data_IF_083895285762
#
_entry.id   IF_083895285762
#
_cell.length_a   1.000
_cell.length_b   1.000
_cell.length_c   1.000
_cell.angle_alpha   90.00
_cell.angle_beta   90.00
_cell.angle_gamma   90.00
#
_symmetry.space_group_name_H-M   'P 1'
#
loop_
_entity.id
_entity.type
_entity.pdbx_description
1 polymer ?
#
# COMPACT_ATOMS: atom_id res chain seq x y z
N UNK A 1 -7.57 4.95 8.86
CA UNK A 1 -7.85 3.71 8.12
C UNK A 1 -6.91 2.88 7.64
N UNK A 2 -5.03 3.47 7.65
CA UNK A 2 -4.03 2.56 6.57
C UNK A 2 -3.54 1.60 7.90
N UNK A 3 -3.19 1.53 8.90
CA UNK A 3 -1.94 0.84 9.86
C UNK A 3 -2.39 -0.56 9.99
N UNK A 4 -3.86 -0.88 9.82
CA UNK A 4 -4.36 -2.16 9.85
C UNK A 4 -3.67 -3.10 8.86
N UNK A 5 -3.47 -2.31 7.35
CA UNK A 5 -3.14 -3.38 6.52
C UNK A 5 -1.98 -3.55 5.98
N UNK A 6 -0.98 -2.72 6.06
CA UNK A 6 0.40 -3.05 6.25
C UNK A 6 1.06 -3.95 6.99
N UNK A 7 0.10 -3.89 8.62
CA UNK A 7 0.58 -4.87 9.34
C UNK A 7 0.04 -6.42 9.03
N UNK A 8 -0.51 -6.77 8.12
CA UNK A 8 -1.28 -7.83 7.51
C UNK A 8 -0.49 -8.48 6.37
N UNK A 9 0.92 -7.55 5.85
CA UNK A 9 1.70 -7.81 4.76
C UNK A 9 2.90 -8.36 5.69
N UNK A 10 3.71 -7.78 6.66
CA UNK A 10 4.01 -8.03 7.60
C UNK A 10 4.46 -9.54 8.43
N UNK A 11 2.76 -9.61 8.47
CA UNK A 11 2.24 -10.93 8.92
C UNK A 11 2.42 -11.99 7.48
N UNK A 12 1.83 -11.94 6.87
CA UNK A 12 2.68 -12.91 5.90
C UNK A 12 3.93 -13.36 6.02
N UNK A 13 4.72 -12.43 5.81
CA UNK A 13 6.08 -12.77 5.77
C UNK A 13 6.49 -13.54 6.71
N UNK A 14 6.53 -12.74 8.02
CA UNK A 14 6.31 -13.33 9.21
C UNK A 14 5.49 -15.03 9.29
N UNK A 15 4.36 -15.28 9.07
CA UNK A 15 3.78 -16.24 9.09
C UNK A 15 4.60 -17.48 7.95
N UNK A 16 5.10 -17.38 7.20
CA UNK A 16 5.86 -17.96 6.40
C UNK A 16 6.72 -18.59 6.83
N UNK A 17 7.20 -17.79 7.72
CA UNK A 17 8.78 -18.07 8.64
C UNK A 17 8.54 -18.72 9.60
N UNK A 18 7.21 -18.21 10.51
CA UNK A 18 7.27 -19.09 11.61
C UNK A 18 6.54 -20.49 11.12
N UNK A 19 5.86 -20.73 10.14
CA UNK A 19 6.04 -21.81 9.20
C UNK A 19 7.20 -22.72 8.95
N UNK A 20 7.28 -22.45 8.25
CA UNK A 20 9.03 -22.72 8.15
C UNK A 20 10.13 -23.42 9.20
N UNK A 21 9.54 -22.82 10.28
CA UNK A 21 10.22 -22.83 11.71
C UNK A 21 9.84 -23.94 12.12
N UNK A 22 7.89 -24.06 12.03
CA UNK A 22 7.71 -25.83 12.86
C UNK A 22 7.73 -26.45 12.40
N UNK A 23 7.95 -26.40 10.61
CA UNK A 23 7.97 -27.38 9.49
C UNK A 23 9.07 -28.45 9.79
N UNK A 24 10.03 -27.22 9.59
CA UNK A 24 11.49 -27.83 10.22
C UNK A 24 11.96 -28.64 11.54
N UNK A 25 11.28 -28.86 12.29
CA UNK A 25 10.99 -29.54 13.64
C UNK A 25 10.44 -30.64 13.21
N UNK A 26 9.37 -31.00 12.06
CA UNK A 26 9.12 -32.31 11.90
C UNK A 26 9.97 -32.80 11.25
N UNK A 27 10.00 -34.54 11.81
CA UNK A 27 10.83 -35.67 11.25
C UNK A 27 9.76 -35.94 9.88
N UNK A 28 9.97 -35.05 8.50
CA UNK A 28 9.85 -35.70 7.57
C UNK A 28 11.11 -35.93 6.97
N UNK A 29 10.99 -37.20 6.38
CA UNK A 29 11.50 -37.77 5.12
C UNK A 29 12.36 -37.26 4.34
N UNK A 30 13.64 -36.71 3.84
CA UNK A 30 14.38 -36.46 3.02
C UNK A 30 13.62 -35.70 1.64
N UNK A 31 12.78 -35.86 1.05
CA UNK A 31 11.85 -36.07 0.01
C UNK A 31 11.00 -35.51 0.26
N UNK A 32 10.22 -35.79 1.52
CA UNK A 32 9.31 -34.77 1.56
C UNK A 32 9.32 -33.38 2.76
N UNK A 33 10.96 -33.21 2.87
CA UNK A 33 11.59 -32.37 3.22
C UNK A 33 11.85 -30.83 2.08
N UNK A 34 12.31 -31.61 1.32
CA UNK A 34 12.70 -31.19 -0.21
C UNK A 34 11.84 -30.27 -0.85
N UNK A 35 10.44 -31.59 -0.88
CA UNK A 35 9.38 -31.25 -2.03
C UNK A 35 8.39 -29.77 -0.87
N UNK A 36 8.53 -30.02 0.34
CA UNK A 36 7.63 -29.08 1.32
C UNK A 36 8.45 -27.59 1.16
N UNK A 37 9.84 -27.53 0.92
CA UNK A 37 10.86 -26.68 1.03
C UNK A 37 10.53 -25.94 -0.66
N UNK A 38 10.43 -26.39 -1.45
CA UNK A 38 10.18 -26.00 -2.74
C UNK A 38 9.00 -25.51 -2.83
N UNK A 39 7.54 -26.17 -2.08
CA UNK A 39 6.77 -25.59 -2.45
C UNK A 39 6.29 -24.21 -1.37
N UNK A 40 6.83 -23.87 -0.18
CA UNK A 40 6.90 -22.87 0.04
C UNK A 40 8.05 -21.26 -0.36
N UNK A 41 9.15 -22.11 -0.87
CA UNK A 41 9.61 -21.32 -1.87
C UNK A 41 8.67 -20.38 -3.35
N UNK A 42 8.11 -21.25 -3.48
CA UNK A 42 7.21 -20.95 -5.09
C UNK A 42 6.02 -20.49 -3.95
N UNK A 43 5.48 -20.80 -3.31
CA UNK A 43 4.49 -19.78 -2.42
C UNK A 43 4.96 -18.69 -2.37
N UNK A 44 6.19 -18.21 -1.24
CA UNK A 44 6.99 -16.95 -1.23
C UNK A 44 6.99 -15.62 -2.44
N UNK A 45 7.48 -16.58 -3.28
CA UNK A 45 7.48 -15.90 -4.90
C UNK A 45 6.32 -15.41 -5.07
N UNK A 46 4.62 -16.28 -4.93
CA UNK A 46 3.88 -15.68 -5.52
C UNK A 46 3.40 -14.83 -4.98
N UNK A 47 3.40 -15.26 -3.47
CA UNK A 47 3.03 -13.69 -2.65
C UNK A 47 3.62 -12.46 -2.35
N UNK A 48 4.88 -12.53 -2.92
CA UNK A 48 5.70 -11.82 -2.93
C UNK A 48 5.18 -10.60 -4.51
N UNK A 49 5.15 -11.01 -5.31
CA UNK A 49 4.16 -10.92 -6.75
C UNK A 49 2.83 -10.40 -6.87
N UNK A 50 1.89 -10.90 -5.63
CA UNK A 50 0.41 -10.70 -5.14
C UNK A 50 0.69 -9.35 -4.63
N UNK A 51 1.34 -9.52 -3.64
CA UNK A 51 1.61 -7.92 -2.39
C UNK A 51 1.88 -6.88 -3.47
N UNK A 52 3.16 -7.24 -4.33
CA UNK A 52 3.98 -6.19 -5.36
C UNK A 52 2.39 -5.39 -6.17
N UNK A 53 2.00 -6.29 -6.85
CA UNK A 53 1.26 -5.90 -7.52
C UNK A 53 -0.66 -5.10 -6.99
N UNK A 54 -0.75 -5.49 -5.51
CA UNK A 54 -1.42 -5.11 -4.79
C UNK A 54 -1.52 -3.68 -4.20
N UNK A 55 -0.22 -3.24 -4.12
CA UNK A 55 0.62 -2.14 -3.66
C UNK A 55 0.69 -1.12 -4.81
N UNK A 56 1.04 -1.25 -6.06
CA UNK A 56 0.89 -0.84 -6.91
C UNK A 56 -0.54 -0.55 -7.75
N UNK A 57 -1.69 -1.47 -7.51
CA UNK A 57 -3.13 -0.78 -7.94
C UNK A 57 -3.15 0.23 -6.74
N UNK A 58 -3.00 0.07 -5.50
CA UNK A 58 -3.73 1.28 -4.19
C UNK A 58 -2.41 2.54 -4.32
N UNK A 59 -1.30 2.86 -5.20
CA UNK A 59 -0.92 3.70 -5.61
C UNK A 59 -1.41 4.33 -6.73
N UNK A 60 -1.86 3.79 -7.46
CA UNK A 60 -2.24 4.17 -9.11
C UNK A 60 -4.24 4.75 -8.48
N UNK A 61 -4.24 4.04 -7.25
CA UNK A 61 -5.79 4.45 -6.92
C UNK A 61 -5.65 6.08 -6.29
N UNK A 62 -4.26 5.98 -5.58
CA UNK A 62 -4.35 7.36 -4.99
C UNK A 62 -4.10 8.61 -5.91
N UNK A 63 -3.18 8.13 -7.19
CA UNK A 63 -2.79 9.21 -8.45
C UNK A 63 -4.34 9.49 -8.98
N UNK A 64 -5.15 8.41 -9.11
CA UNK A 64 -6.46 8.92 -10.19
C UNK A 64 -7.36 9.79 -8.51
N UNK A 65 -7.32 9.81 -7.47
CA UNK A 65 -7.89 10.49 -6.63
C UNK A 65 -7.66 11.64 -6.24
N UNK A 66 -5.99 11.85 -6.96
CA UNK A 66 -5.54 13.25 -6.69
C UNK A 66 -5.41 14.06 -8.01
N UNK A 67 -5.98 13.49 -8.92
CA UNK A 67 -6.40 14.19 -9.97
C UNK A 67 -7.67 14.21 -10.14
N UNK A 68 -8.78 13.63 -9.22
CA UNK A 68 -9.94 14.56 -8.99
C UNK A 68 -10.13 15.36 -8.38
N UNK A 69 -9.22 15.86 -7.15
CA UNK A 69 -8.82 16.54 -6.28
C UNK A 69 -8.59 18.07 -7.17
N UNK A 70 -7.76 17.52 -7.95
CA UNK A 70 -6.62 18.60 -8.78
C UNK A 70 -7.97 19.21 -9.48
N UNK A 71 -9.07 18.40 -10.23
CA UNK A 71 -10.13 18.99 -10.98
C UNK A 71 -11.35 20.35 -9.60
N UNK A 72 -11.33 19.88 -8.89
CA UNK A 72 -11.94 20.63 -7.77
C UNK A 72 -11.26 21.88 -7.47
N UNK A 73 -10.00 21.23 -7.21
CA UNK A 73 -8.85 22.57 -6.78
C UNK A 73 -8.86 23.61 -8.22
N UNK A 74 -9.28 23.52 -9.65
CA UNK A 74 -9.36 24.42 -10.16
C UNK A 74 -9.90 25.35 -9.77
N UNK A 75 -10.75 25.58 -9.31
CA UNK A 75 -11.97 26.56 -9.06
C UNK A 75 -11.42 27.60 -8.43
N UNK A 76 -9.94 27.43 -7.35
CA UNK A 76 -8.96 28.46 -7.01
C UNK A 76 -8.58 29.42 -7.96
N UNK A 77 -8.76 29.04 -9.23
CA UNK A 77 -8.27 30.01 -10.45
C UNK A 77 -9.52 31.38 -10.20
N UNK A 78 -10.48 31.14 -10.42
CA UNK A 78 -11.52 31.82 -9.87
C UNK A 78 -11.78 32.84 -8.53
N UNK A 79 -10.72 32.11 -7.41
CA UNK A 79 -10.89 32.75 -6.24
C UNK A 79 -10.13 34.15 -6.45
N UNK A 80 -10.50 35.14 -5.92
CA UNK A 80 -10.29 36.26 -5.65
C UNK A 80 -9.81 37.14 -4.57
N UNK A 81 -9.21 37.92 -3.92
CA UNK A 81 -8.80 38.18 -2.68
C UNK A 81 -10.45 39.11 -2.09
N UNK A 82 -11.10 39.29 -3.45
CA UNK A 82 -12.37 40.24 -2.87
C UNK A 82 -13.64 39.26 -2.77
N UNK A 83 -13.28 37.79 -2.85
CA UNK A 83 -14.28 36.79 -2.60
C UNK A 83 -14.91 37.08 -1.33
N UNK A 84 -16.51 36.77 -1.36
CA UNK A 84 -17.42 37.57 0.01
C UNK A 84 -17.58 36.43 0.41
N UNK A 85 -17.30 35.06 -0.22
CA UNK A 85 -17.64 33.69 0.76
C UNK A 85 -16.25 33.52 1.51
N UNK A 86 -15.99 33.70 2.50
CA UNK A 86 -15.01 33.58 3.22
C UNK A 86 -14.99 31.97 3.55
N UNK A 87 -15.85 30.88 3.66
CA UNK A 87 -15.51 29.07 3.79
C UNK A 87 -14.57 28.77 2.48
N UNK A 88 -14.92 29.47 1.12
CA UNK A 88 -13.96 28.31 0.24
C UNK A 88 -12.78 28.56 0.44
N UNK A 89 -12.00 29.68 0.86
CA UNK A 89 -10.89 29.63 1.51
C UNK A 89 -10.54 28.57 2.43
N UNK A 90 -10.93 28.07 2.92
CA UNK A 90 -10.77 26.99 4.01
C UNK A 90 -11.29 25.97 3.36
N UNK A 91 -12.14 25.80 2.36
CA UNK A 91 -12.92 24.45 1.68
C UNK A 91 -11.09 24.13 0.48
N UNK A 92 -10.43 25.17 0.33
CA UNK A 92 -9.71 25.00 -0.83
C UNK A 92 -8.53 24.98 -0.08
N UNK A 93 -8.03 25.18 0.94
CA UNK A 93 -6.92 24.42 2.24
C UNK A 93 -7.23 23.35 2.48
N UNK A 94 -8.84 22.78 2.35
CA UNK A 94 -8.59 21.11 2.89
C UNK A 94 -8.29 20.08 1.68
N UNK A 95 -8.57 20.76 0.24
CA UNK A 95 -8.17 20.28 -0.45
C UNK A 95 -6.90 20.05 -0.86
N UNK A 96 -5.80 20.76 -0.06
CA UNK A 96 -4.39 20.61 0.01
C UNK A 96 -4.07 19.96 0.55
N UNK A 97 -4.89 19.96 1.83
CA UNK A 97 -4.33 18.86 2.80
C UNK A 97 -4.75 17.41 2.18
N UNK A 98 -6.04 17.34 1.88
CA UNK A 98 -6.20 15.97 1.62
C UNK A 98 -5.33 15.34 0.43
N UNK A 99 -5.01 16.33 -0.95
CA UNK A 99 -3.81 15.65 -1.81
C UNK A 99 -2.74 15.41 -1.18
N UNK A 100 -2.11 16.06 0.10
CA UNK A 100 -0.70 16.06 0.83
C UNK A 100 -1.17 14.52 1.18
N UNK A 101 -2.12 14.39 1.90
CA UNK A 101 -2.70 12.76 2.26
C UNK A 101 -2.47 11.84 1.70
N UNK A 102 -3.08 11.94 -0.02
CA UNK A 102 -3.05 11.11 -0.45
C UNK A 102 -2.02 10.64 -1.35
N UNK A 103 -0.96 11.92 -1.19
CA UNK A 103 0.42 11.41 -1.77
C UNK A 103 1.32 10.81 -0.89
N UNK A 104 0.70 11.22 0.09
CA UNK A 104 1.97 10.36 1.23
C UNK A 104 1.47 8.89 1.31
N UNK A 105 0.26 8.50 1.13
CA UNK A 105 0.24 6.88 1.06
C UNK A 105 -0.06 6.13 0.00
N UNK A 106 0.29 7.47 -1.37
CA UNK A 106 0.41 6.77 -2.54
C UNK A 106 2.15 6.38 -2.77
N UNK A 107 3.02 7.35 -2.02
CA UNK A 107 4.23 7.06 -2.06
C UNK A 107 4.66 6.23 -0.60
N UNK A 108 4.10 5.52 0.04
CA UNK A 108 3.83 4.82 1.25
C UNK A 108 3.74 3.43 0.29
N UNK A 109 2.91 3.21 -0.42
CA UNK A 109 2.33 2.14 -1.19
C UNK A 109 3.17 2.21 -2.14
N UNK A 110 4.11 3.08 -3.09
CA UNK A 110 4.84 2.70 -3.97
C UNK A 110 6.20 1.80 -3.21
N UNK A 111 6.68 2.67 -1.85
CA UNK A 111 7.79 2.37 -0.87
C UNK A 111 7.71 0.70 -0.39
N UNK A 112 6.92 0.24 -0.50
CA UNK A 112 6.03 -0.70 0.36
C UNK A 112 6.23 -2.30 -1.19
N UNK A 113 6.63 -1.80 -2.75
CA UNK A 113 6.94 -2.70 -3.78
C UNK A 113 8.40 -2.80 -3.37
N UNK A 114 9.11 -1.76 -3.32
CA UNK A 114 10.96 -1.88 -2.96
C UNK A 114 10.96 -2.74 -1.85
N UNK A 115 10.67 -2.71 -0.74
CA UNK A 115 10.54 -3.39 0.83
C UNK A 115 10.52 -4.89 0.45
N UNK A 116 11.67 -5.22 -0.44
CA UNK A 116 12.24 -6.76 -0.42
C UNK A 116 11.44 -7.17 1.35
N UNK A 117 11.62 -8.49 1.43
CA UNK A 117 11.19 -9.83 2.60
C UNK A 117 12.72 -10.00 2.55
#
# INVERSE_FOLDING_TARGET
>A
MGATRHAAEGDAADFIHRLQTVLNRVELDCNCRQSLSEAIDRFTALERRRVSRRNLIQARAHKDRIIAMMTFLSELDQITEGENDRTVFEEMALLFVEIAVCANAGAAALRAVDQEI
#
